data_IF_198591982561
#
_entry.id   IF_198591982561
#
_cell.length_a   1.000
_cell.length_b   1.000
_cell.length_c   1.000
_cell.angle_alpha   90.00
_cell.angle_beta   90.00
_cell.angle_gamma   90.00
#
_symmetry.space_group_name_H-M   'P 1'
#
loop_
_entity.id
_entity.type
_entity.pdbx_description
1 polymer ?
#
# COMPACT_ATOMS: atom_id res chain seq x y z
N UNK A 1 0.03 42.00 17.51
CA UNK A 1 1.52 41.34 16.95
C UNK A 1 2.27 42.28 16.52
N UNK A 2 3.54 43.18 17.12
CA UNK A 2 4.36 44.19 15.91
C UNK A 2 5.58 43.07 15.79
N UNK A 3 5.58 42.97 14.62
CA UNK A 3 7.22 42.35 13.84
C UNK A 3 7.82 43.29 14.68
N UNK A 4 9.28 42.54 15.15
CA UNK A 4 10.23 43.52 15.39
C UNK A 4 11.12 43.84 14.19
N UNK A 5 11.47 45.38 13.92
CA UNK A 5 11.92 45.77 13.39
C UNK A 5 11.38 46.52 12.05
N UNK A 6 9.96 46.62 12.16
CA UNK A 6 8.80 47.59 11.47
C UNK A 6 8.88 49.32 11.44
N UNK A 7 9.57 49.50 12.28
CA UNK A 7 9.40 51.12 13.32
C UNK A 7 10.74 51.96 12.84
N UNK A 8 12.17 50.98 11.98
CA UNK A 8 12.74 51.87 12.01
C UNK A 8 13.20 51.52 10.40
N UNK A 9 13.28 52.97 9.56
CA UNK A 9 13.27 52.30 8.10
C UNK A 9 14.72 51.82 7.64
N UNK A 10 15.27 52.38 8.12
CA UNK A 10 17.00 51.63 7.53
C UNK A 10 17.16 50.39 8.37
N UNK A 11 16.55 49.38 9.14
CA UNK A 11 15.91 48.46 9.24
C UNK A 11 15.43 47.38 8.71
N UNK A 12 14.33 48.41 8.09
CA UNK A 12 13.36 47.34 7.34
C UNK A 12 13.54 47.25 5.78
N UNK A 13 14.05 47.99 5.23
CA UNK A 13 14.86 47.77 3.94
C UNK A 13 15.60 45.95 3.93
N UNK A 14 16.42 45.96 5.22
CA UNK A 14 17.28 44.37 5.26
C UNK A 14 15.94 43.85 5.30
N UNK A 15 15.27 43.87 6.16
CA UNK A 15 14.40 42.84 6.72
C UNK A 15 13.70 42.30 5.29
N UNK A 16 13.33 42.99 4.39
CA UNK A 16 12.51 42.93 3.79
C UNK A 16 13.32 42.31 2.45
N UNK A 17 14.30 42.64 1.85
CA UNK A 17 15.64 42.14 1.57
C UNK A 17 15.57 40.53 1.89
N UNK A 18 15.87 40.30 3.11
CA UNK A 18 15.81 38.74 3.84
C UNK A 18 14.65 38.43 3.24
N UNK A 19 13.44 38.66 3.41
CA UNK A 19 12.26 37.98 3.30
C UNK A 19 11.68 37.80 1.67
N UNK A 20 11.95 38.64 1.06
CA UNK A 20 12.26 38.12 -0.37
C UNK A 20 13.12 36.99 -0.95
N UNK A 21 14.43 36.96 -0.26
CA UNK A 21 15.35 36.12 -0.58
C UNK A 21 14.75 34.58 -0.04
N UNK A 22 14.39 34.21 1.30
CA UNK A 22 13.44 33.67 1.57
C UNK A 22 12.56 32.69 1.13
N UNK A 23 11.84 34.27 0.94
CA UNK A 23 10.61 33.75 0.15
C UNK A 23 10.87 33.36 -1.79
N UNK A 24 12.51 33.62 -2.40
CA UNK A 24 12.47 32.71 -3.42
C UNK A 24 12.72 31.72 -3.00
N UNK A 25 13.58 31.05 -2.16
CA UNK A 25 14.12 29.98 -2.10
C UNK A 25 13.37 29.04 -1.73
N UNK A 26 12.01 29.54 -0.87
CA UNK A 26 11.18 28.54 -0.24
C UNK A 26 10.05 28.26 -1.63
N UNK A 27 10.39 29.19 -2.64
CA UNK A 27 9.33 28.75 -3.57
C UNK A 27 10.24 27.93 -4.70
N UNK A 28 11.51 28.12 -4.77
CA UNK A 28 12.10 27.14 -5.94
C UNK A 28 12.88 26.38 -5.10
N UNK A 29 12.98 25.52 -3.40
CA UNK A 29 12.79 24.49 -3.22
C UNK A 29 11.43 23.44 -3.36
N UNK A 30 10.26 24.23 -3.06
CA UNK A 30 8.82 23.55 -3.07
C UNK A 30 8.64 23.40 -4.78
N UNK A 31 9.13 24.28 -6.08
CA UNK A 31 9.16 24.08 -7.19
C UNK A 31 9.79 22.57 -7.52
N UNK A 32 10.82 22.62 -6.70
CA UNK A 32 11.95 21.20 -7.56
C UNK A 32 11.52 20.19 -6.79
N UNK A 33 10.99 20.27 -5.34
CA UNK A 33 10.63 19.04 -4.84
C UNK A 33 9.51 18.43 -5.45
N UNK A 34 8.21 19.35 -6.02
CA UNK A 34 6.83 18.92 -6.76
C UNK A 34 7.24 18.58 -8.31
N UNK A 35 8.62 18.61 -8.79
CA UNK A 35 9.16 18.29 -9.86
C UNK A 35 9.68 16.81 -9.92
N UNK A 36 10.43 17.07 -8.51
CA UNK A 36 11.04 15.54 -8.37
C UNK A 36 10.26 14.06 -8.23
N UNK A 37 8.90 14.60 -7.46
CA UNK A 37 7.55 13.89 -7.16
C UNK A 37 7.09 13.07 -8.29
N UNK A 38 6.72 14.38 -8.94
CA UNK A 38 6.19 14.13 -9.98
C UNK A 38 6.74 13.00 -11.29
N UNK A 39 7.96 12.78 -11.48
CA UNK A 39 9.18 12.37 -12.41
C UNK A 39 8.73 11.14 -11.24
N UNK A 40 9.44 10.42 -10.08
CA UNK A 40 9.17 9.75 -8.95
C UNK A 40 8.35 8.90 -9.49
N UNK A 41 6.89 9.39 -9.26
CA UNK A 41 5.54 8.83 -9.15
C UNK A 41 5.21 8.34 -10.98
N UNK A 42 5.65 8.90 -11.88
CA UNK A 42 5.76 8.22 -13.22
C UNK A 42 6.35 6.87 -13.22
N UNK A 43 7.05 6.64 -12.77
CA UNK A 43 7.51 5.16 -12.70
C UNK A 43 7.12 4.20 -11.63
N UNK A 44 5.97 4.72 -10.85
CA UNK A 44 5.30 3.67 -9.51
C UNK A 44 4.94 2.55 -10.03
N UNK A 45 5.25 1.23 -10.17
CA UNK A 45 4.71 0.22 -10.51
C UNK A 45 2.97 0.34 -9.93
N UNK A 46 2.58 0.89 -8.88
CA UNK A 46 1.02 0.43 -8.01
C UNK A 46 0.48 1.61 -8.91
N UNK A 47 1.03 2.82 -9.55
CA UNK A 47 0.36 3.81 -9.82
C UNK A 47 -0.42 3.86 -11.26
N UNK A 48 0.59 3.53 -11.81
CA UNK A 48 1.18 3.30 -13.65
C UNK A 48 0.41 2.26 -14.24
N UNK A 49 -0.63 2.39 -15.51
CA UNK A 49 -1.37 1.46 -16.18
C UNK A 49 0.35 0.24 -16.62
N UNK A 50 0.42 -0.67 -16.94
CA UNK A 50 1.01 -1.34 -17.43
C UNK A 50 0.88 -2.05 -19.21
N UNK A 51 -0.28 -2.04 -19.48
CA UNK A 51 -0.92 -2.54 -20.94
C UNK A 51 0.04 -1.96 -21.78
N UNK A 52 0.60 -0.77 -22.04
CA UNK A 52 1.77 -0.66 -23.29
C UNK A 52 3.30 -0.65 -22.78
N UNK A 53 3.33 -1.66 -21.47
CA UNK A 53 5.01 -1.60 -20.84
C UNK A 53 5.27 -2.88 -21.14
N UNK A 54 6.15 -2.91 -21.54
CA UNK A 54 6.92 -4.49 -21.67
C UNK A 54 7.80 -4.68 -20.93
N UNK A 55 6.40 -5.72 -19.96
CA UNK A 55 6.94 -6.22 -18.64
C UNK A 55 7.65 -7.62 -18.94
N UNK A 56 9.18 -7.72 -18.60
CA UNK A 56 9.94 -8.89 -18.13
C UNK A 56 9.67 -9.56 -17.17
N UNK A 57 9.29 -8.69 -15.84
CA UNK A 57 9.80 -9.33 -14.67
C UNK A 57 8.14 -9.67 -14.30
N UNK A 58 7.77 -11.09 -14.50
CA UNK A 58 6.29 -11.44 -14.08
C UNK A 58 6.17 -12.84 -12.58
N UNK A 59 5.69 -12.54 -11.88
CA UNK A 59 5.47 -13.54 -10.95
C UNK A 59 3.92 -13.70 -10.76
N UNK A 60 4.02 -14.96 -10.32
CA UNK A 60 1.90 -15.28 -9.56
C UNK A 60 2.25 -16.03 -8.38
N UNK A 61 1.46 -15.83 -7.53
CA UNK A 61 1.15 -16.37 -6.18
C UNK A 61 -0.09 -16.49 -5.89
N UNK A 62 -0.51 -17.85 -4.98
CA UNK A 62 -1.88 -17.92 -4.99
C UNK A 62 -1.77 -17.67 -3.17
N UNK A 63 -3.13 -16.96 -3.29
CA UNK A 63 -3.32 -15.82 -1.88
C UNK A 63 -4.92 -16.96 -1.19
N UNK A 64 -5.39 -17.42 -0.70
CA UNK A 64 -6.57 -17.12 0.14
C UNK A 64 -6.22 -16.74 1.34
N UNK A 65 -7.65 -15.68 1.51
CA UNK A 65 -8.07 -14.67 2.15
C UNK A 65 -8.69 -15.81 3.55
N UNK A 66 -8.63 -15.98 5.12
CA UNK A 66 -9.76 -15.68 6.23
C UNK A 66 -9.73 -14.47 6.63
N UNK A 67 -11.21 -14.23 7.14
CA UNK A 67 -11.71 -12.97 7.89
C UNK A 67 -12.67 -13.39 8.95
N UNK A 68 -12.36 -13.86 10.52
CA UNK A 68 -12.92 -14.08 11.54
C UNK A 68 -13.14 -15.60 10.94
N UNK A 69 -11.67 -16.49 10.65
CA UNK A 69 -11.74 -18.02 10.22
C UNK A 69 -12.62 -18.36 9.67
N UNK A 70 -13.59 -17.54 9.19
CA UNK A 70 -13.82 -17.81 7.58
C UNK A 70 -13.53 -17.55 6.66
N UNK A 71 -13.34 -18.56 5.62
CA UNK A 71 -12.83 -17.68 3.86
C UNK A 71 -13.82 -17.33 3.46
N UNK A 72 -13.07 -16.09 3.05
CA UNK A 72 -12.99 -15.10 2.20
C UNK A 72 -12.88 -15.40 0.81
N UNK A 73 -13.90 -13.95 0.02
CA UNK A 73 -13.42 -15.11 -1.53
C UNK A 73 -12.37 -13.23 -2.02
N UNK A 74 -11.26 -13.56 -2.80
CA UNK A 74 -10.49 -12.90 -3.18
C UNK A 74 -11.57 -12.66 -4.89
N UNK A 75 -11.81 -11.03 -5.39
CA UNK A 75 -12.37 -10.96 -6.34
C UNK A 75 -11.85 -10.95 -7.60
N UNK A 76 -12.26 -11.01 -8.58
CA UNK A 76 -11.41 -11.27 -9.74
C UNK A 76 -11.25 -9.67 -10.14
N UNK A 77 -10.71 -9.40 -11.49
CA UNK A 77 -10.52 -7.88 -11.65
C UNK A 77 -9.92 -7.22 -10.53
N UNK A 78 -9.31 -7.32 -9.41
CA UNK A 78 -8.24 -6.44 -8.72
C UNK A 78 -7.24 -6.24 -9.40
N UNK A 79 -7.32 -4.69 -9.47
CA UNK A 79 -6.35 -4.03 -9.85
C UNK A 79 -6.52 -3.86 -11.71
N UNK A 80 -7.58 -3.86 -11.91
CA UNK A 80 -8.04 -4.05 -13.28
C UNK A 80 -9.03 -2.74 -13.83
N UNK A 81 -8.73 -1.54 -14.05
CA UNK A 81 -10.19 -0.53 -13.78
C UNK A 81 -10.82 -0.47 -14.71
N UNK A 82 -12.29 -0.42 -14.58
CA UNK A 82 -13.03 -0.09 -15.90
C UNK A 82 -12.79 0.41 -16.90
N UNK A 83 -11.59 0.81 -17.51
CA UNK A 83 -11.02 1.82 -18.53
C UNK A 83 -9.84 0.76 -19.37
N UNK A 84 -10.38 -0.36 -18.84
CA UNK A 84 -9.06 -1.36 -18.88
C UNK A 84 -7.57 -1.01 -18.96
N UNK A 85 -7.12 -0.07 -17.45
CA UNK A 85 -5.63 0.17 -17.04
C UNK A 85 -5.88 -1.38 -16.11
N UNK A 86 -4.78 -2.05 -16.51
CA UNK A 86 -3.98 -3.10 -15.95
C UNK A 86 -2.69 -2.13 -14.66
N UNK A 87 -3.17 -2.45 -13.70
CA UNK A 87 -1.89 -2.60 -12.55
C UNK A 87 -1.24 -3.55 -12.88
N UNK A 88 0.48 -3.24 -12.10
CA UNK A 88 1.45 -4.08 -11.81
C UNK A 88 1.06 -4.99 -11.34
N UNK A 89 0.14 -5.37 -9.74
CA UNK A 89 -0.46 -6.31 -9.16
C UNK A 89 -2.60 -6.04 -10.08
N UNK A 90 -2.40 -7.78 -10.10
CA UNK A 90 -4.05 -7.85 -10.47
C UNK A 90 -4.20 -9.36 -10.61
N UNK A 91 -5.63 -9.84 -10.35
CA UNK A 91 -6.13 -11.21 -10.27
C UNK A 91 -7.33 -10.58 -11.59
N UNK A 92 -6.92 -12.18 -12.21
CA UNK A 92 -7.74 -12.42 -13.58
C UNK A 92 -9.40 -12.71 -13.19
N UNK A 93 -9.07 -14.00 -12.17
CA UNK A 93 -10.52 -14.25 -11.52
C UNK A 93 -10.01 -14.84 -10.14
N UNK A 94 -11.47 -15.15 -9.70
CA UNK A 94 -11.76 -15.28 -8.26
C UNK A 94 -11.02 -16.39 -7.69
N UNK A 95 -10.05 -17.09 -8.11
CA UNK A 95 -9.41 -18.42 -7.71
C UNK A 95 -8.27 -18.41 -6.86
N UNK A 96 -8.16 -17.08 -6.38
CA UNK A 96 -6.74 -16.35 -5.55
C UNK A 96 -5.94 -16.41 -6.09
N UNK A 97 -5.68 -16.61 -7.19
CA UNK A 97 -3.87 -16.21 -8.08
C UNK A 97 -4.13 -14.66 -8.60
N UNK A 98 -2.73 -14.24 -7.62
CA UNK A 98 -2.59 -12.79 -8.07
C UNK A 98 -1.40 -13.01 -8.84
N UNK A 99 -1.08 -12.15 -9.73
CA UNK A 99 0.03 -11.70 -10.60
C UNK A 99 0.90 -10.49 -10.36
N UNK A 100 1.78 -10.44 -10.26
CA UNK A 100 2.20 -8.83 -10.36
C UNK A 100 3.48 -9.26 -11.45
N UNK A 101 3.53 -8.18 -12.26
CA UNK A 101 4.50 -7.57 -13.58
C UNK A 101 4.93 -6.46 -13.76
N UNK A 102 6.23 -6.33 -14.10
CA UNK A 102 6.72 -4.89 -14.15
C UNK A 102 7.97 -4.92 -15.55
N UNK A 103 8.65 -4.31 -15.76
CA UNK A 103 9.79 -3.93 -16.37
C UNK A 103 11.05 -4.30 -16.32
N UNK A 104 11.02 -4.15 -15.22
CA UNK A 104 12.17 -5.14 -14.21
C UNK A 104 12.07 -5.69 -12.83
N UNK A 105 12.83 -6.03 -12.23
CA UNK A 105 12.80 -6.84 -10.62
C UNK A 105 11.99 -5.67 -9.69
N UNK A 106 11.22 -5.77 -9.16
CA UNK A 106 10.35 -4.96 -8.54
C UNK A 106 9.98 -5.75 -7.26
N UNK A 107 10.20 -5.28 -5.71
CA UNK A 107 9.31 -6.54 -4.79
C UNK A 107 8.06 -5.59 -4.18
N UNK A 108 7.38 -6.53 -4.94
CA UNK A 108 6.03 -6.79 -5.01
C UNK A 108 6.28 -7.63 -3.62
N UNK A 109 5.18 -6.88 -2.44
CA UNK A 109 5.02 -7.63 -0.87
C UNK A 109 3.44 -7.78 -1.05
N UNK A 110 2.85 -8.72 -0.46
CA UNK A 110 1.45 -9.36 -0.11
C UNK A 110 0.22 -8.14 0.19
N UNK A 111 1.10 -7.18 0.97
CA UNK A 111 0.44 -5.85 1.25
C UNK A 111 0.32 -4.85 0.37
N UNK A 112 0.72 -4.79 -0.85
CA UNK A 112 0.57 -4.09 -2.16
C UNK A 112 -0.57 -4.84 -2.55
N UNK A 113 -0.81 -5.91 -2.74
CA UNK A 113 -1.75 -6.29 -3.35
C UNK A 113 -3.14 -6.24 -2.74
N UNK A 114 -3.41 -5.94 -0.80
CA UNK A 114 -4.21 -5.74 -0.40
C UNK A 114 -4.64 -4.33 -0.88
N UNK A 115 -3.81 -3.43 -0.45
CA UNK A 115 -3.67 -2.04 -1.26
C UNK A 115 -4.68 -1.80 -2.35
N UNK A 116 -4.12 -2.19 -3.56
CA UNK A 116 -4.68 -2.37 -4.49
C UNK A 116 -5.85 -2.84 -4.71
N UNK A 117 -6.44 -3.55 -3.93
CA UNK A 117 -7.97 -4.05 -3.74
C UNK A 117 -8.55 -2.88 -2.86
N UNK A 118 -7.93 -2.13 -2.48
CA UNK A 118 -8.82 -1.39 -1.07
C UNK A 118 -9.12 -2.50 -0.34
N UNK A 119 -8.52 -3.22 0.11
CA UNK A 119 -8.56 -4.19 1.39
C UNK A 119 -9.09 -3.41 2.92
N UNK A 120 -9.61 -3.49 3.77
CA UNK A 120 -9.94 -2.51 4.62
C UNK A 120 -9.55 -2.98 6.08
N UNK A 121 -7.43 -3.16 5.55
CA UNK A 121 -6.76 -3.38 6.56
C UNK A 121 -6.68 -2.57 7.84
N UNK A 122 -7.62 -1.44 8.11
CA UNK A 122 -7.75 -0.77 9.15
C UNK A 122 -8.52 -1.00 10.05
N UNK A 123 -9.66 -1.92 9.71
CA UNK A 123 -10.90 -3.09 10.55
C UNK A 123 -10.58 -3.69 10.78
N UNK A 124 -9.08 -4.00 10.67
CA UNK A 124 -8.47 -5.55 10.97
C UNK A 124 -7.58 -5.46 12.40
N UNK A 125 -7.68 -6.18 13.27
CA UNK A 125 -6.97 -6.54 14.51
C UNK A 125 -4.99 -7.01 14.33
N UNK A 126 -3.90 -6.17 13.60
CA UNK A 126 -3.05 -6.68 13.43
C UNK A 126 -2.10 -7.51 14.25
N UNK A 127 -2.67 -7.04 15.72
CA UNK A 127 -1.79 -7.86 16.41
C UNK A 127 -2.58 -9.41 16.83
N UNK A 128 -3.64 -9.95 16.45
CA UNK A 128 -4.45 -10.99 16.01
C UNK A 128 -4.22 -11.60 14.62
N UNK A 129 -3.65 -10.62 14.00
CA UNK A 129 -3.81 -11.03 12.08
C UNK A 129 -2.72 -11.50 11.68
N UNK A 130 -2.32 -12.58 10.96
CA UNK A 130 -0.87 -13.10 10.43
C UNK A 130 -0.76 -13.46 8.94
N UNK A 131 -0.01 -13.83 8.44
CA UNK A 131 0.28 -13.61 6.86
C UNK A 131 1.16 -15.12 6.99
N UNK A 132 1.02 -16.53 6.66
CA UNK A 132 1.48 -17.70 6.30
C UNK A 132 2.20 -18.05 5.04
N UNK A 133 2.94 -18.68 5.19
CA UNK A 133 4.08 -18.19 3.43
C UNK A 133 4.04 -19.76 3.40
N UNK A 134 3.37 -20.64 2.44
CA UNK A 134 4.08 -22.10 2.27
C UNK A 134 3.43 -23.34 3.45
N UNK A 135 3.22 -22.92 4.93
CA UNK A 135 2.79 -23.52 6.19
C UNK A 135 3.05 -22.46 7.24
N UNK A 136 4.53 -21.78 6.51
CA UNK A 136 4.95 -21.14 7.63
C UNK A 136 4.74 -19.78 7.91
N UNK A 137 4.45 -19.37 9.32
CA UNK A 137 3.96 -17.96 9.72
C UNK A 137 4.88 -16.79 9.03
N UNK A 138 5.07 -15.78 8.52
CA UNK A 138 5.71 -14.54 8.13
C UNK A 138 6.16 -13.75 9.38
N UNK A 139 7.57 -13.50 9.74
CA UNK A 139 7.52 -12.20 10.48
C UNK A 139 7.54 -11.07 9.75
N UNK A 140 7.19 -10.87 8.76
CA UNK A 140 6.91 -9.77 7.64
C UNK A 140 5.46 -9.43 7.60
N UNK A 141 4.56 -10.05 8.41
CA UNK A 141 3.29 -9.96 8.02
C UNK A 141 2.83 -9.60 6.42
N UNK A 142 2.09 -8.28 6.54
CA UNK A 142 1.65 -7.46 5.30
C UNK A 142 3.06 -7.07 4.34
N UNK A 143 4.10 -6.80 5.24
CA UNK A 143 5.54 -6.46 4.55
C UNK A 143 5.93 -7.99 3.43
N UNK A 144 5.29 -9.13 4.14
CA UNK A 144 5.99 -10.12 3.47
C UNK A 144 6.15 -10.14 1.81
N UNK A 145 7.02 -10.26 0.97
CA UNK A 145 7.47 -10.62 -0.64
C UNK A 145 6.67 -11.42 -1.13
N UNK A 146 6.13 -10.95 -2.18
CA UNK A 146 5.34 -12.15 -2.90
C UNK A 146 6.33 -12.91 -3.94
N UNK A 147 6.69 -13.95 -3.90
CA UNK A 147 7.11 -14.82 -4.50
C UNK A 147 6.62 -16.01 -5.61
N UNK A 148 7.01 -16.15 -6.72
CA UNK A 148 6.88 -16.68 -8.03
C UNK A 148 6.60 -18.44 -7.67
N UNK A 149 5.51 -18.66 -7.52
CA UNK A 149 4.70 -20.29 -7.11
C UNK A 149 4.28 -20.35 -5.64
N UNK A 150 4.61 -19.30 -4.83
CA UNK A 150 4.40 -19.70 -3.24
C UNK A 150 2.98 -19.49 -2.95
N UNK A 151 2.43 -20.10 -2.36
CA UNK A 151 1.03 -20.12 -1.63
C UNK A 151 1.20 -19.24 -0.29
N UNK A 152 0.31 -18.06 -0.39
CA UNK A 152 0.03 -17.39 0.94
C UNK A 152 -1.31 -17.45 1.54
N UNK A 153 -1.13 -17.99 2.90
CA UNK A 153 -2.74 -17.77 3.29
C UNK A 153 -2.95 -16.63 4.54
N UNK A 154 -3.59 -15.51 3.94
CA UNK A 154 -3.77 -14.41 5.00
C UNK A 154 -4.93 -14.41 6.14
N UNK A 155 -4.87 -14.46 7.00
CA UNK A 155 -5.72 -14.66 8.03
C UNK A 155 -5.60 -13.21 9.04
N UNK A 156 -7.21 -12.64 9.16
CA UNK A 156 -7.40 -11.47 9.33
C UNK A 156 -8.14 -11.75 10.85
N UNK A 157 -8.70 -10.68 11.53
CA UNK A 157 -9.56 -10.64 12.46
C UNK A 157 -9.81 -9.52 12.69
N UNK A 158 -11.29 -9.07 12.39
CA UNK A 158 -11.46 -7.94 12.62
C UNK A 158 -11.86 -7.44 13.82
N UNK A 159 -11.86 -6.05 13.75
CA UNK A 159 -12.20 -5.37 15.24
C UNK A 159 -14.08 -5.39 15.73
N UNK A 160 -14.59 -6.08 15.43
CA UNK A 160 -15.67 -6.54 15.82
C UNK A 160 -15.94 -8.13 16.07
N UNK A 161 -14.94 -8.47 15.55
CA UNK A 161 -15.43 -9.87 15.85
C UNK A 161 -15.51 -10.17 17.91
N UNK A 162 -16.39 -10.93 17.84
CA UNK A 162 -16.45 -11.43 19.30
C UNK A 162 -16.21 -13.25 19.45
N UNK A 163 -14.99 -13.64 20.00
CA UNK A 163 -14.75 -15.10 19.77
C UNK A 163 -15.59 -15.64 20.58
N UNK A 164 -16.20 -15.00 21.15
CA UNK A 164 -17.17 -15.78 22.40
C UNK A 164 -18.40 -16.72 21.22
N UNK A 165 -18.84 -16.00 20.40
CA UNK A 165 -19.45 -16.65 19.63
C UNK A 165 -18.47 -18.09 18.63
N UNK A 166 -17.50 -18.51 18.79
CA UNK A 166 -17.12 -19.68 18.37
C UNK A 166 -18.11 -20.45 18.29
N UNK A 167 -18.22 -21.69 17.42
CA UNK A 167 -18.77 -22.88 17.41
C UNK A 167 -18.28 -23.86 18.28
N UNK A 168 -17.15 -23.53 18.30
CA UNK A 168 -15.66 -24.57 18.82
C UNK A 168 -15.71 -24.45 20.31
N UNK A 169 -15.89 -23.70 20.71
CA UNK A 169 -16.22 -23.14 22.53
C UNK A 169 -17.08 -24.31 23.28
N UNK A 170 -16.36 -25.35 23.29
CA UNK A 170 -16.83 -26.49 23.76
C UNK A 170 -16.57 -26.13 25.58
N UNK A 171 -17.79 -25.63 26.51
CA UNK A 171 -17.10 -25.43 27.63
C UNK A 171 -16.94 -26.54 28.11
N UNK A 172 -15.84 -26.60 29.13
CA UNK A 172 -14.64 -27.69 29.58
C UNK A 172 -16.23 -28.40 30.25
N UNK A 173 -16.31 -29.91 29.99
CA UNK A 173 -17.01 -31.12 30.92
C UNK A 173 -16.45 -31.48 32.06
N UNK A 174 -17.19 -31.02 33.22
CA UNK A 174 -17.10 -31.26 34.28
C UNK A 174 -17.25 -32.54 34.67
#
# INVERSE_FOLDING_TARGET
>A
MIWPGMGDPRKRKKTLRFLAITAVIAIGVGAASSLLQAQLSLDDPLKVCINDKNTTYKISATVELYIDKMKANIPANVGITPEGCQKAIYTISDNGKVYAEWTEEYPFGIGHFFWMWDFPMRDMLQDESRIIVNGDESPHFIRELLVDGYHYRAEFTSKDYDSSKDSDFMPPQE
#
